data_IF_760246549841
#
_entry.id   IF_760246549841
#
_cell.length_a   1.000
_cell.length_b   1.000
_cell.length_c   1.000
_cell.angle_alpha   90.00
_cell.angle_beta   90.00
_cell.angle_gamma   90.00
#
_symmetry.space_group_name_H-M   'P 1'
#
loop_
_entity.id
_entity.type
_entity.pdbx_description
1 polymer ?
#
# COMPACT_ATOMS: atom_id res chain seq x y z
N UNK A 1 -5.40 -10.61 -14.25
CA UNK A 1 -5.05 -11.35 -13.39
C UNK A 1 -3.44 -11.13 -12.90
N UNK A 2 -2.80 -10.74 -12.12
CA UNK A 2 -1.12 -10.01 -11.90
C UNK A 2 -0.60 -11.09 -10.95
N UNK A 3 0.57 -11.36 -11.11
CA UNK A 3 1.00 -12.09 -10.10
C UNK A 3 2.69 -11.92 -10.14
N UNK A 4 3.44 -11.69 -8.85
CA UNK A 4 4.64 -11.48 -8.70
C UNK A 4 5.51 -13.02 -9.73
N UNK A 5 6.45 -13.02 -10.11
CA UNK A 5 7.27 -14.26 -10.28
C UNK A 5 8.70 -13.60 -10.20
N UNK A 6 9.60 -14.80 -9.83
CA UNK A 6 9.35 -15.83 -8.74
C UNK A 6 8.54 -15.71 -7.25
N UNK A 7 7.90 -16.74 -7.33
CA UNK A 7 7.07 -16.59 -6.08
C UNK A 7 7.84 -17.02 -4.89
N UNK A 8 8.62 -18.04 -4.53
CA UNK A 8 9.35 -18.92 -3.67
C UNK A 8 10.54 -19.35 -4.50
N UNK A 9 11.56 -19.18 -3.36
CA UNK A 9 13.09 -19.21 -3.40
C UNK A 9 13.30 -19.94 -2.26
N UNK A 10 14.33 -21.11 -2.05
CA UNK A 10 14.85 -21.73 -0.87
C UNK A 10 16.48 -20.73 -0.81
N UNK A 11 16.61 -20.56 0.13
CA UNK A 11 18.23 -19.67 0.82
C UNK A 11 19.01 -20.52 0.44
N UNK A 12 18.70 -21.65 0.21
CA UNK A 12 19.96 -22.93 0.05
C UNK A 12 20.72 -23.17 -1.29
N UNK A 13 19.88 -22.31 -2.52
CA UNK A 13 19.17 -22.63 -3.52
C UNK A 13 18.97 -21.73 -4.49
N UNK A 14 19.30 -20.29 -4.36
CA UNK A 14 19.15 -19.61 -5.20
C UNK A 14 19.96 -19.18 -6.52
N UNK A 15 19.08 -19.33 -7.72
CA UNK A 15 19.42 -18.89 -9.08
C UNK A 15 19.29 -17.80 -9.53
N UNK A 16 17.84 -16.74 -9.10
CA UNK A 16 17.46 -15.76 -9.41
C UNK A 16 17.39 -15.10 -8.31
N UNK A 17 17.26 -13.76 -8.47
CA UNK A 17 16.86 -12.24 -7.40
C UNK A 17 16.31 -11.14 -8.23
N UNK A 18 15.17 -10.39 -7.39
CA UNK A 18 14.70 -10.98 -6.40
C UNK A 18 13.28 -12.01 -6.51
N UNK A 19 12.95 -12.42 -5.33
CA UNK A 19 11.61 -13.74 -5.28
C UNK A 19 10.80 -12.76 -4.18
N UNK A 20 9.49 -12.97 -3.90
CA UNK A 20 8.43 -12.53 -3.03
C UNK A 20 8.63 -13.03 -1.69
N UNK A 21 8.90 -14.56 -1.85
CA UNK A 21 8.71 -15.29 -0.25
C UNK A 21 10.28 -16.31 -0.44
N UNK A 22 11.42 -15.93 0.45
CA UNK A 22 12.50 -16.83 0.77
C UNK A 22 12.13 -17.33 2.06
N UNK A 23 12.76 -18.97 1.91
CA UNK A 23 12.50 -19.84 2.46
C UNK A 23 14.01 -20.90 2.96
N UNK A 24 13.68 -21.72 4.30
CA UNK A 24 14.79 -22.65 4.31
C UNK A 24 13.83 -23.91 4.61
N UNK A 25 14.25 -24.79 6.12
CA UNK A 25 13.92 -25.74 6.04
C UNK A 25 12.97 -25.84 7.67
N UNK A 26 13.07 -24.75 8.04
CA UNK A 26 12.39 -24.36 8.99
C UNK A 26 11.81 -23.11 9.96
N UNK A 27 12.00 -21.61 8.34
CA UNK A 27 11.75 -20.56 8.45
C UNK A 27 11.66 -19.88 7.53
N UNK A 28 10.63 -18.66 7.56
CA UNK A 28 10.54 -17.89 5.80
C UNK A 28 9.84 -16.64 6.30
N UNK A 29 10.41 -15.82 5.10
CA UNK A 29 10.38 -14.17 5.17
C UNK A 29 9.74 -14.18 3.99
N UNK A 30 9.01 -12.96 3.31
CA UNK A 30 8.48 -12.18 3.04
C UNK A 30 9.89 -10.65 2.26
N UNK A 31 9.50 -10.74 1.13
CA UNK A 31 10.41 -9.50 0.85
C UNK A 31 9.45 -8.44 0.36
N UNK A 32 9.86 -7.15 0.22
CA UNK A 32 9.42 -6.13 0.20
C UNK A 32 8.61 -6.08 -0.55
N UNK A 33 8.61 -6.72 -1.90
CA UNK A 33 7.58 -7.19 -2.73
C UNK A 33 6.76 -7.85 -2.45
N UNK A 34 7.03 -9.21 -1.59
CA UNK A 34 5.91 -9.71 -1.26
C UNK A 34 4.80 -8.71 -0.68
N UNK A 35 5.16 -7.85 0.58
CA UNK A 35 4.66 -7.27 1.37
C UNK A 35 3.69 -6.34 0.62
N UNK A 36 4.76 -5.40 -0.92
CA UNK A 36 3.77 -4.87 -1.77
C UNK A 36 2.38 -5.63 -2.11
N UNK A 37 2.44 -6.52 -2.47
CA UNK A 37 1.48 -7.72 -3.00
C UNK A 37 -0.06 -7.59 -2.11
N UNK A 38 0.23 -7.49 -0.58
CA UNK A 38 -0.73 -7.86 0.23
C UNK A 38 -1.22 -6.36 -0.17
N UNK A 39 -0.90 -5.41 -0.69
CA UNK A 39 -1.79 -4.17 -0.68
C UNK A 39 -2.93 -4.01 -1.65
N UNK A 40 -2.63 -5.27 -2.71
CA UNK A 40 -3.78 -5.57 -3.35
C UNK A 40 -4.60 -6.54 -3.62
N UNK A 41 -4.43 -7.27 -2.04
CA UNK A 41 -5.49 -8.79 -2.16
C UNK A 41 -6.72 -8.39 -2.11
N UNK A 42 -7.79 -7.43 -1.42
CA UNK A 42 -8.87 -6.61 -1.43
C UNK A 42 -9.19 -6.21 -2.41
N UNK A 43 -8.72 -6.63 -4.04
CA UNK A 43 -9.38 -5.75 -5.09
C UNK A 43 -10.12 -6.68 -6.08
N UNK A 44 -10.62 -8.22 -5.73
CA UNK A 44 -12.00 -8.74 -6.77
C UNK A 44 -13.11 -8.18 -5.90
N UNK A 45 -13.49 -7.80 -7.08
CA UNK A 45 -15.21 -7.11 -6.77
C UNK A 45 -14.96 -5.65 -6.51
N UNK A 46 -13.90 -5.17 -6.57
CA UNK A 46 -14.15 -3.40 -6.04
C UNK A 46 -14.39 -2.69 -7.51
N UNK A 47 -14.75 -1.78 -7.36
CA UNK A 47 -15.08 -0.28 -8.23
C UNK A 47 -14.01 0.09 -8.18
N UNK A 48 -13.34 0.45 -9.50
CA UNK A 48 -12.05 1.42 -10.08
C UNK A 48 -12.87 2.54 -9.95
N UNK A 49 -12.60 3.65 -9.51
CA UNK A 49 -12.83 5.44 -9.86
C UNK A 49 -11.85 5.75 -10.29
N UNK A 50 -12.18 6.92 -11.16
CA UNK A 50 -11.15 8.12 -11.96
C UNK A 50 -10.52 8.62 -11.23
N UNK A 51 -8.79 8.82 -11.14
CA UNK A 51 -7.92 9.72 -10.23
C UNK A 51 -7.67 10.59 -11.39
N UNK A 52 -7.42 11.83 -10.70
CA UNK A 52 -6.41 12.85 -11.45
C UNK A 52 -4.87 13.32 -9.92
N UNK A 53 -3.72 13.16 -10.54
CA UNK A 53 -2.82 13.81 -9.56
C UNK A 53 -1.94 15.18 -10.35
N UNK A 54 -2.37 16.11 -9.38
CA UNK A 54 -2.18 17.63 -9.94
C UNK A 54 -0.87 18.31 -9.03
N UNK A 55 -0.02 17.81 -8.98
CA UNK A 55 1.20 17.92 -8.60
C UNK A 55 2.80 18.15 -9.67
N UNK A 56 3.48 18.90 -8.81
CA UNK A 56 4.99 18.98 -9.51
C UNK A 56 5.86 18.02 -9.40
N UNK A 57 5.52 16.85 -8.52
CA UNK A 57 5.66 15.48 -8.16
C UNK A 57 5.05 14.52 -9.12
N UNK A 58 4.34 14.41 -10.05
CA UNK A 58 3.15 13.35 -10.56
C UNK A 58 4.28 12.55 -11.79
N UNK A 59 5.04 12.71 -12.02
CA UNK A 59 6.11 12.17 -12.98
C UNK A 59 6.79 10.87 -11.77
N UNK A 60 6.49 11.35 -10.68
CA UNK A 60 7.20 10.55 -9.51
C UNK A 60 6.32 9.56 -8.67
N UNK A 61 4.83 9.96 -9.03
CA UNK A 61 3.44 9.20 -8.18
C UNK A 61 2.58 8.52 -9.06
N UNK A 62 2.14 7.36 -8.46
CA UNK A 62 1.51 6.61 -9.15
C UNK A 62 0.23 6.45 -8.18
N UNK A 63 -0.70 6.44 -8.37
CA UNK A 63 -1.97 5.88 -7.43
C UNK A 63 -3.28 5.77 -7.98
N UNK A 64 -3.92 4.42 -7.15
CA UNK A 64 -5.24 3.92 -8.26
C UNK A 64 -6.38 4.09 -6.48
N UNK A 65 -7.53 4.59 -7.12
CA UNK A 65 -8.64 4.48 -5.66
C UNK A 65 -9.68 3.57 -6.83
N UNK A 66 -10.27 2.89 -5.37
CA UNK A 66 -11.13 1.75 -5.28
C UNK A 66 -12.08 1.36 -4.79
N UNK A 67 -13.61 1.55 -4.48
CA UNK A 67 -14.34 1.13 -3.34
C UNK A 67 -14.55 -0.24 -3.46
N UNK A 68 -14.35 -1.20 -2.25
CA UNK A 68 -14.68 -2.58 -1.83
C UNK A 68 -15.18 -2.45 -0.49
N UNK A 69 -16.01 -3.71 -0.47
CA UNK A 69 -16.68 -3.78 0.47
C UNK A 69 -16.06 -4.87 1.60
N UNK A 70 -16.12 -4.93 2.51
CA UNK A 70 -16.13 -5.71 3.74
C UNK A 70 -17.08 -6.16 4.37
N UNK A 71 -17.71 -7.02 4.18
CA UNK A 71 -18.44 -7.71 5.63
C UNK A 71 -19.92 -6.90 6.22
N UNK A 72 -20.18 -5.75 5.08
CA UNK A 72 -20.96 -5.10 5.17
C UNK A 72 -20.41 -3.85 5.69
N UNK A 73 -19.32 -3.12 5.74
CA UNK A 73 -18.45 -1.71 5.56
C UNK A 73 -18.13 -1.64 4.15
N UNK A 74 -18.35 -0.46 3.77
CA UNK A 74 -18.05 -0.30 2.67
C UNK A 74 -16.46 0.82 2.70
N UNK A 75 -15.29 0.78 1.55
CA UNK A 75 -14.48 1.31 1.98
C UNK A 75 -13.65 2.36 0.85
N UNK A 76 -13.99 3.56 0.84
CA UNK A 76 -12.82 3.95 -0.25
C UNK A 76 -11.55 4.11 0.05
N UNK A 77 -10.45 3.31 -1.11
CA UNK A 77 -9.30 2.51 -0.45
C UNK A 77 -8.73 3.84 -1.85
N UNK A 78 -8.00 4.58 -1.32
CA UNK A 78 -6.71 4.99 -2.02
C UNK A 78 -4.97 4.50 -1.75
N UNK A 79 -4.84 4.34 -2.91
CA UNK A 79 -3.32 3.76 -2.63
C UNK A 79 -2.25 4.73 -3.33
N UNK A 80 -1.52 5.15 -3.09
CA UNK A 80 -0.54 6.10 -3.84
C UNK A 80 0.92 5.19 -2.97
N UNK A 81 1.80 5.60 -4.88
CA UNK A 81 3.15 5.01 -4.55
C UNK A 81 3.89 6.36 -4.33
N UNK A 82 5.01 6.81 -3.43
CA UNK A 82 5.82 7.58 -3.79
C UNK A 82 6.84 7.01 -4.43
N UNK A 83 7.74 6.82 -5.35
CA UNK A 83 9.03 6.45 -5.98
C UNK A 83 9.82 6.95 -6.22
N UNK A 84 9.89 8.28 -6.08
CA UNK A 84 10.19 9.12 -5.59
C UNK A 84 11.82 9.53 -4.34
N UNK A 85 12.57 10.26 -4.32
CA UNK A 85 13.66 10.69 -3.06
C UNK A 85 13.00 11.52 -2.43
N UNK A 86 11.77 12.31 -2.75
CA UNK A 86 10.82 12.92 -1.90
C UNK A 86 10.22 13.33 -1.01
N UNK A 87 9.86 13.78 0.02
CA UNK A 87 8.48 13.73 0.60
C UNK A 87 7.83 14.77 0.02
N UNK A 88 6.10 14.01 -0.24
CA UNK A 88 5.06 15.13 -1.55
C UNK A 88 4.25 15.12 -0.30
N UNK A 89 3.85 16.23 0.22
CA UNK A 89 2.60 16.67 0.32
C UNK A 89 1.34 16.64 -0.53
N UNK A 90 0.37 16.48 -0.09
CA UNK A 90 -0.75 15.97 -0.59
C UNK A 90 -1.93 16.51 -0.18
N UNK A 91 -3.25 17.08 -0.96
CA UNK A 91 -4.45 17.22 -0.73
C UNK A 91 -5.30 15.95 -1.32
N UNK A 92 -5.55 15.30 -0.65
CA UNK A 92 -6.54 13.72 -1.54
C UNK A 92 -7.64 14.35 -1.23
N UNK A 93 -8.46 14.90 -2.46
CA UNK A 93 -10.03 15.09 -2.26
C UNK A 93 -11.28 13.72 -3.22
N UNK A 94 -12.22 13.41 -2.29
CA UNK A 94 -12.98 12.75 -3.40
C UNK A 94 -14.57 13.56 -3.33
N UNK A 95 -14.91 13.15 -4.50
CA UNK A 95 -16.47 13.74 -4.82
C UNK A 95 -16.93 12.84 -5.56
N UNK A 96 -18.57 13.27 -5.46
CA UNK A 96 -19.06 12.50 -5.53
C UNK A 96 -19.60 10.97 -4.36
N UNK A 97 -18.92 11.26 -3.38
CA UNK A 97 -19.52 10.22 -2.33
C UNK A 97 -20.72 10.51 -2.25
N UNK A 98 -21.63 9.72 -1.71
CA UNK A 98 -22.82 9.30 -1.35
C UNK A 98 -22.83 9.03 0.21
N UNK A 99 -21.84 8.64 0.66
CA UNK A 99 -21.84 8.05 2.06
C UNK A 99 -20.93 9.00 3.05
N UNK A 100 -21.04 9.10 4.33
CA UNK A 100 -20.22 9.85 4.78
C UNK A 100 -18.46 9.09 4.89
N UNK A 101 -17.12 9.55 4.90
CA UNK A 101 -16.42 9.02 5.71
C UNK A 101 -15.97 9.18 7.20
N UNK A 102 -16.34 7.60 7.46
CA UNK A 102 -15.99 7.41 9.33
C UNK A 102 -14.14 7.62 9.82
N UNK A 103 -13.74 8.56 10.71
CA UNK A 103 -12.65 8.39 10.63
C UNK A 103 -12.07 7.56 11.79
N UNK A 104 -12.93 7.45 12.77
CA UNK A 104 -12.95 6.52 13.55
C UNK A 104 -13.24 4.95 13.36
N UNK A 105 -12.90 4.49 12.28
CA UNK A 105 -12.97 3.22 10.87
C UNK A 105 -11.95 3.22 9.92
N UNK A 106 -11.51 4.86 9.64
CA UNK A 106 -10.50 4.66 8.64
C UNK A 106 -9.09 4.28 9.39
N UNK A 107 -8.23 3.84 8.45
CA UNK A 107 -6.95 3.46 8.37
C UNK A 107 -6.03 3.92 7.59
N UNK A 108 -4.54 4.30 7.93
CA UNK A 108 -3.31 4.23 6.84
C UNK A 108 -2.48 2.85 7.15
N UNK A 109 -1.75 2.39 6.04
CA UNK A 109 -0.78 1.67 5.59
C UNK A 109 0.05 1.83 4.67
N UNK A 110 1.49 1.86 5.63
CA UNK A 110 2.36 2.87 4.58
C UNK A 110 3.49 1.54 4.87
N UNK A 111 4.13 0.99 3.56
CA UNK A 111 5.21 0.39 3.46
C UNK A 111 6.52 1.58 2.58
N UNK A 112 7.37 0.98 3.38
CA UNK A 112 8.61 2.35 3.49
C UNK A 112 10.08 2.02 3.77
N UNK A 113 11.15 2.30 3.54
CA UNK A 113 12.41 2.37 4.00
C UNK A 113 13.47 3.62 3.92
N UNK A 114 13.97 3.95 4.97
CA UNK A 114 15.37 4.82 4.86
C UNK A 114 16.09 4.42 3.60
N UNK A 115 16.60 3.48 3.63
CA UNK A 115 17.02 3.29 2.69
C UNK A 115 16.57 1.95 0.99
N UNK A 116 16.69 2.65 -0.10
CA UNK A 116 15.81 1.85 -0.94
C UNK A 116 16.23 0.53 -1.72
N UNK A 117 17.38 0.10 -1.35
CA UNK A 117 18.28 -1.03 -1.01
C UNK A 117 17.65 -1.80 0.02
N UNK A 118 17.21 -1.62 1.23
CA UNK A 118 16.39 -2.65 1.95
C UNK A 118 15.68 -3.53 1.97
N UNK A 119 16.21 -4.69 2.13
CA UNK A 119 15.45 -5.75 2.24
C UNK A 119 15.06 -6.69 3.35
N UNK A 120 13.97 -7.69 3.71
CA UNK A 120 14.20 -8.66 4.99
C UNK A 120 15.35 -9.62 4.87
N UNK A 121 15.41 -9.85 6.01
CA UNK A 121 16.14 -11.43 6.11
C UNK A 121 16.00 -12.35 7.27
N UNK A 122 16.47 -13.86 7.39
CA UNK A 122 15.65 -14.43 8.84
C UNK A 122 16.37 -13.83 9.54
N UNK A 123 16.90 -13.06 9.93
CA UNK A 123 17.40 -12.01 11.33
C UNK A 123 16.54 -11.16 11.18
N UNK A 124 16.44 -10.14 10.50
CA UNK A 124 14.96 -9.42 10.26
C UNK A 124 13.92 -9.40 9.40
N UNK A 125 13.04 -10.82 9.80
CA UNK A 125 12.03 -10.86 8.64
C UNK A 125 11.36 -9.68 8.59
N UNK A 126 11.12 -8.98 9.09
CA UNK A 126 9.92 -7.81 9.12
C UNK A 126 10.57 -6.43 8.87
N UNK A 127 11.99 -6.17 8.19
CA UNK A 127 12.33 -4.99 8.46
C UNK A 127 11.73 -3.81 6.85
N UNK A 128 11.35 -4.24 6.68
CA UNK A 128 10.92 -3.36 5.23
C UNK A 128 9.35 -4.12 5.48
N UNK A 129 8.24 -3.75 5.94
CA UNK A 129 7.27 -4.50 6.13
C UNK A 129 6.14 -3.78 6.28
N UNK A 130 4.64 -3.72 5.46
CA UNK A 130 4.08 -2.64 5.67
C UNK A 130 3.59 -1.99 7.60
N UNK A 131 3.40 -0.99 7.45
CA UNK A 131 2.90 -0.37 8.94
C UNK A 131 1.72 0.08 8.72
N UNK A 132 0.67 -0.47 9.70
CA UNK A 132 -0.82 0.30 9.66
C UNK A 132 -1.01 1.02 10.95
N UNK A 133 -1.66 2.02 10.84
CA UNK A 133 -2.11 3.20 12.04
C UNK A 133 -3.52 3.15 11.45
N UNK A 134 -4.26 4.27 12.45
CA UNK A 134 -5.46 5.08 12.48
C UNK A 134 -5.63 6.13 11.75
N UNK A 135 -6.86 6.52 11.33
CA UNK A 135 -6.33 7.73 10.74
C UNK A 135 -7.56 8.50 10.91
N UNK A 136 -7.54 9.22 12.11
CA UNK A 136 -8.36 10.35 12.65
C UNK A 136 -8.30 11.48 11.97
N UNK A 137 -7.86 12.01 10.91
CA UNK A 137 -7.67 13.35 9.95
C UNK A 137 -8.97 12.75 8.67
N UNK A 138 -9.22 11.52 8.75
CA UNK A 138 -10.21 11.20 7.11
C UNK A 138 -11.08 11.52 7.00
N UNK A 139 -11.28 12.10 5.94
CA UNK A 139 -12.40 13.07 5.88
C UNK A 139 -12.38 12.71 4.18
N UNK A 140 -13.48 13.33 3.59
CA UNK A 140 -13.37 13.89 2.01
C UNK A 140 -12.27 14.19 1.34
N UNK A 141 -12.15 15.20 2.24
CA UNK A 141 -10.83 16.27 1.62
C UNK A 141 -9.72 15.99 2.65
N UNK A 142 -8.41 15.62 2.51
CA UNK A 142 -7.70 15.33 4.15
C UNK A 142 -6.37 15.49 2.96
N UNK A 143 -5.61 16.19 4.12
CA UNK A 143 -3.98 16.38 3.50
C UNK A 143 -3.49 15.13 3.53
N UNK A 144 -2.62 14.55 3.24
CA UNK A 144 -1.44 13.59 3.55
C UNK A 144 0.07 13.84 3.00
N UNK A 145 1.10 13.47 4.00
CA UNK A 145 2.00 13.49 3.91
C UNK A 145 2.73 12.04 2.68
N UNK A 146 3.23 11.94 2.14
CA UNK A 146 4.06 11.01 1.32
C UNK A 146 5.24 10.60 1.92
N UNK A 147 5.50 9.88 2.47
CA UNK A 147 7.18 9.55 2.34
C UNK A 147 7.88 9.52 0.98
N UNK A 148 9.15 9.51 1.30
CA UNK A 148 10.12 8.81 -0.01
C UNK A 148 10.04 7.54 -0.28
N UNK A 149 9.93 7.05 -1.14
CA UNK A 149 9.89 5.54 -1.71
C UNK A 149 9.17 4.67 -0.55
N UNK A 150 7.98 5.03 -0.98
CA UNK A 150 6.82 4.67 -0.07
C UNK A 150 5.75 3.96 -0.60
N UNK A 151 4.65 3.27 -0.30
CA UNK A 151 3.38 2.86 -0.65
C UNK A 151 2.38 2.85 -0.04
N UNK A 152 1.26 3.57 0.17
CA UNK A 152 0.57 4.04 1.23
C UNK A 152 -0.94 4.07 0.75
N UNK A 153 -1.53 3.42 1.43
CA UNK A 153 -2.88 2.86 1.50
C UNK A 153 -3.52 3.73 2.29
N UNK A 154 -4.64 4.41 1.60
CA UNK A 154 -5.63 5.39 2.58
C UNK A 154 -7.03 4.43 2.60
N UNK A 155 -7.29 4.08 3.57
CA UNK A 155 -8.47 2.92 3.98
C UNK A 155 -9.40 3.49 4.23
N UNK A 156 -10.64 4.77 4.19
CA UNK A 156 -11.74 5.32 4.36
C UNK A 156 -12.08 4.80 4.31
N UNK A 157 -13.25 4.41 5.49
CA UNK A 157 -14.24 3.84 6.16
C UNK A 157 -15.59 4.96 5.07
N UNK A 158 -16.30 3.77 4.62
CA UNK A 158 -17.78 4.80 4.41
C UNK A 158 -19.12 3.87 5.30
N UNK A 159 -19.59 5.23 5.85
CA UNK A 159 -21.33 5.14 6.38
C UNK A 159 -22.30 5.55 5.93
N UNK A 160 -23.32 4.28 5.44
CA UNK A 160 -24.73 4.78 4.60
C UNK A 160 -25.14 5.07 5.66
#
# INVERSE_FOLDING_TARGET
MASYAPLFVNDNDRTWMPDAIVFNSWQQYGTPSYWMQTFFRESSGALIHPITINSSYSQQLAASAVTWQDSKISFLRVKIVNFGPVAVNLTISASGLEASVNSARSTVTVLTSSNPLDGNSFSRPKKVAPVMSELPNAAEEMQALLVPYSLTSFDLALDV
#
